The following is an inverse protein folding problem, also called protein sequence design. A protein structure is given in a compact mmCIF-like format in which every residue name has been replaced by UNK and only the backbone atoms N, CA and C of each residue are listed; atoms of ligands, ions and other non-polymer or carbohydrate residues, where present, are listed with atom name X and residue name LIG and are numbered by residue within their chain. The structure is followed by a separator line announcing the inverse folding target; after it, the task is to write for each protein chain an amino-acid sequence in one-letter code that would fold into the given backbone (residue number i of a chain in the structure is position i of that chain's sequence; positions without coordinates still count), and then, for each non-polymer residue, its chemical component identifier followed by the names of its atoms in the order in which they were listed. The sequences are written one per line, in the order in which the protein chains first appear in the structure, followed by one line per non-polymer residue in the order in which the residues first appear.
data_IF_347078453049
#
_entry.id   IF_347078453049
#
_cell.length_a   1.000
_cell.length_b   1.000
_cell.length_c   1.000
_cell.angle_alpha   90.00
_cell.angle_beta   90.00
_cell.angle_gamma   90.00
#
_symmetry.space_group_name_H-M   'P 1'
#
loop_
_entity.id
_entity.type
_entity.pdbx_description
1 polymer ?
#
# COMPACT_ATOMS: atom_id res chain seq x y z
N UNK A 1 26.94 14.74 -1.36
CA UNK A 1 25.60 14.33 -0.27
C UNK A 1 25.08 13.20 -0.56
N UNK A 2 25.45 12.12 0.00
CA UNK A 2 24.63 10.57 -0.37
C UNK A 2 23.35 11.05 0.07
N UNK A 3 22.73 9.90 -0.78
CA UNK A 3 21.00 9.32 -0.55
C UNK A 3 20.72 9.40 0.76
N UNK A 4 19.89 9.54 1.13
CA UNK A 4 19.68 9.66 2.59
C UNK A 4 18.48 9.25 2.85
N UNK A 5 17.94 8.77 1.84
CA UNK A 5 15.93 8.53 1.98
C UNK A 5 15.75 8.15 0.43
N UNK A 6 15.80 6.64 0.37
CA UNK A 6 15.55 5.97 -1.19
C UNK A 6 13.76 5.70 -0.89
N UNK A 7 13.13 6.07 -1.89
CA UNK A 7 11.62 5.70 -1.69
C UNK A 7 11.00 4.75 -3.33
N UNK A 8 10.60 3.48 -3.34
CA UNK A 8 10.15 2.77 -4.47
C UNK A 8 8.67 2.72 -4.34
N UNK A 9 8.21 3.05 -5.71
CA UNK A 9 6.87 2.90 -6.11
C UNK A 9 6.55 1.65 -7.55
N UNK A 10 6.06 0.66 -6.73
CA UNK A 10 6.24 -0.45 -7.51
C UNK A 10 4.12 -1.00 -7.91
N UNK A 11 4.05 -1.63 -8.67
CA UNK A 11 2.70 -1.99 -9.05
C UNK A 11 2.81 -3.60 -9.60
N UNK A 12 1.84 -3.91 -10.36
CA UNK A 12 1.70 -5.58 -11.11
C UNK A 12 0.76 -6.51 -10.21
N UNK A 13 1.54 -6.20 -8.82
CA UNK A 13 1.25 -7.44 -8.22
C UNK A 13 -0.25 -7.19 -7.61
N UNK A 14 -1.16 -6.60 -8.11
CA UNK A 14 -2.62 -6.20 -7.78
C UNK A 14 -2.86 -6.35 -6.26
N UNK A 15 -1.96 -5.88 -5.68
CA UNK A 15 -2.44 -6.14 -3.68
C UNK A 15 -1.67 -5.11 -3.50
N UNK A 16 -2.02 -4.44 -2.39
CA UNK A 16 -1.11 -3.57 -0.96
C UNK A 16 -0.15 -4.14 -0.67
N UNK A 17 1.32 -3.47 -0.41
CA UNK A 17 2.18 -3.80 0.36
C UNK A 17 3.20 -2.70 0.36
N UNK A 18 3.89 -3.16 1.71
CA UNK A 18 4.42 -1.82 2.29
C UNK A 18 5.97 -2.22 2.99
N UNK A 19 7.24 -2.28 2.13
CA UNK A 19 8.59 -2.68 2.59
C UNK A 19 8.82 -1.67 3.46
N UNK A 20 10.14 -1.95 4.15
CA UNK A 20 11.01 -1.48 4.65
C UNK A 20 12.21 -2.10 3.53
N UNK A 21 13.17 -1.23 3.20
CA UNK A 21 14.28 -1.87 2.07
C UNK A 21 15.25 -1.65 2.89
N UNK A 22 16.06 -2.69 3.36
CA UNK A 22 17.17 -2.72 3.86
C UNK A 22 18.41 -2.99 3.52
N UNK A 23 19.98 -2.39 3.66
CA UNK A 23 20.70 -2.86 2.68
C UNK A 23 21.34 -4.10 2.40
N UNK A 24 21.29 -5.12 3.22
CA UNK A 24 21.23 -6.40 2.91
C UNK A 24 19.82 -7.54 3.26
N UNK A 25 19.09 -7.69 2.29
CA UNK A 25 18.17 -8.57 2.58
C UNK A 25 18.32 -10.07 2.52
N UNK A 26 19.75 -10.63 2.47
CA UNK A 26 20.06 -11.68 2.68
C UNK A 26 20.07 -12.51 4.32
N UNK A 27 20.28 -11.14 5.43
CA UNK A 27 20.65 -11.37 6.60
C UNK A 27 19.32 -11.33 7.65
N UNK A 28 19.70 -12.34 8.33
CA UNK A 28 18.31 -12.71 9.21
C UNK A 28 18.08 -11.50 10.63
N UNK A 29 18.93 -10.18 10.44
CA UNK A 29 18.81 -9.62 11.51
C UNK A 29 17.94 -7.77 11.78
N UNK A 30 17.34 -7.63 10.75
CA UNK A 30 16.05 -6.50 10.36
C UNK A 30 15.38 -6.51 11.84
N UNK A 31 15.50 -5.43 12.09
CA UNK A 31 14.58 -5.57 13.33
C UNK A 31 13.20 -4.21 12.86
N UNK A 32 12.10 -3.86 12.94
CA UNK A 32 11.85 -3.00 11.96
C UNK A 32 11.49 -2.07 13.44
N UNK A 33 11.22 -0.59 13.10
CA UNK A 33 11.16 0.77 13.53
C UNK A 33 9.27 -0.09 14.05
N UNK A 34 9.38 0.54 15.73
CA UNK A 34 7.97 0.19 16.84
C UNK A 34 7.58 1.48 16.96
N UNK A 35 7.96 2.73 16.60
CA UNK A 35 8.09 4.01 17.21
C UNK A 35 9.03 4.72 16.61
N UNK A 36 8.91 5.85 17.08
CA UNK A 36 9.86 7.26 16.62
C UNK A 36 11.59 6.62 16.59
N UNK A 37 11.92 5.87 17.39
CA UNK A 37 13.02 5.73 17.35
C UNK A 37 13.39 5.01 15.76
N UNK A 38 14.33 4.86 15.10
CA UNK A 38 14.73 3.96 13.85
C UNK A 38 14.56 2.60 14.05
N UNK A 39 14.64 2.01 13.08
CA UNK A 39 14.63 0.25 12.75
C UNK A 39 15.87 0.13 13.99
N UNK A 40 15.73 -1.00 14.65
CA UNK A 40 16.72 -1.77 15.69
C UNK A 40 17.20 -2.41 14.85
N UNK A 41 18.31 -3.18 15.65
CA UNK A 41 18.99 -4.63 15.28
C UNK A 41 20.34 -3.60 14.27
N UNK A 42 21.06 -4.98 13.53
CA UNK A 42 22.64 -4.79 12.80
C UNK A 42 22.80 -4.19 11.35
N UNK A 43 21.18 -4.51 11.14
CA UNK A 43 20.96 -3.85 9.75
C UNK A 43 20.27 -2.46 9.54
N UNK A 44 20.61 -1.06 8.57
CA UNK A 44 20.30 -0.31 8.66
C UNK A 44 18.88 -0.52 7.47
N UNK A 45 17.68 0.26 7.78
CA UNK A 45 16.85 0.89 6.66
C UNK A 45 17.56 1.81 5.63
N UNK A 46 17.64 1.57 4.16
CA UNK A 46 17.63 2.35 2.67
C UNK A 46 17.08 2.84 2.40
N UNK A 47 15.92 2.32 2.71
CA UNK A 47 14.21 3.30 2.24
C UNK A 47 13.06 2.59 2.32
N UNK A 48 12.34 3.08 1.67
CA UNK A 48 11.15 2.31 1.64
C UNK A 48 10.54 1.61 0.39
N UNK A 49 9.27 1.06 0.37
CA UNK A 49 8.88 0.54 -0.72
C UNK A 49 7.53 0.10 -0.91
N UNK A 50 6.54 1.21 -1.28
CA UNK A 50 5.02 1.47 -1.78
C UNK A 50 4.81 0.70 -2.62
N UNK A 51 3.73 -0.49 -2.56
CA UNK A 51 3.23 -1.25 -3.78
C UNK A 51 1.55 -0.95 -3.64
N UNK A 52 1.05 -0.06 -4.08
CA UNK A 52 -0.53 0.14 -4.59
C UNK A 52 -1.37 -1.08 -5.11
N UNK A 53 -2.57 -1.41 -4.71
CA UNK A 53 -3.18 -2.71 -5.22
C UNK A 53 -3.93 -1.45 -6.80
N UNK A 54 -4.43 -2.54 -7.26
CA UNK A 54 -4.90 -2.53 -8.36
C UNK A 54 -6.33 -1.32 -8.56
N UNK A 55 -6.70 -0.85 -9.41
CA UNK A 55 -7.94 -0.63 -9.40
C UNK A 55 -9.03 -1.00 -10.80
N UNK A 56 -8.78 -2.10 -10.89
CA UNK A 56 -9.63 -3.00 -11.77
C UNK A 56 -9.24 -4.40 -12.02
N UNK A 57 -8.04 -5.12 -11.52
CA UNK A 57 -7.60 -6.41 -11.95
C UNK A 57 -7.75 -7.19 -10.32
N UNK A 58 -7.73 -8.39 -10.72
CA UNK A 58 -8.17 -9.24 -9.57
C UNK A 58 -7.09 -9.15 -8.70
N UNK A 59 -7.35 -9.56 -7.33
CA UNK A 59 -6.32 -9.69 -5.96
C UNK A 59 -6.26 -10.84 -5.82
N UNK A 60 -5.42 -11.17 -4.75
CA UNK A 60 -5.02 -12.69 -4.84
C UNK A 60 -6.73 -13.45 -4.11
N UNK A 61 -7.84 -12.87 -3.39
CA UNK A 61 -8.82 -13.31 -2.99
C UNK A 61 -9.46 -13.77 -4.61
N UNK A 62 -9.57 -13.00 -5.38
CA UNK A 62 -10.24 -13.57 -7.08
C UNK A 62 -8.93 -14.58 -7.64
N UNK A 63 -7.86 -14.55 -7.28
CA UNK A 63 -6.86 -15.40 -8.03
C UNK A 63 -7.20 -16.80 -7.45
N UNK A 64 -7.55 -17.00 -6.27
CA UNK A 64 -7.50 -18.49 -5.46
C UNK A 64 -9.30 -18.69 -6.25
N UNK A 65 -9.56 -17.78 -5.76
CA UNK A 65 -11.25 -18.47 -6.18
C UNK A 65 -11.51 -18.42 -7.43
N UNK A 66 -10.68 -18.26 -8.43
CA UNK A 66 -10.52 -18.27 -9.63
C UNK A 66 -9.87 -19.89 -10.30
N UNK A 67 -9.33 -20.19 -9.24
CA UNK A 67 -8.63 -21.46 -9.71
C UNK A 67 -9.83 -22.66 -8.92
N UNK A 68 -9.92 -22.32 -7.88
CA UNK A 68 -11.14 -22.90 -7.16
C UNK A 68 -12.40 -23.30 -8.01
N UNK A 69 -12.91 -22.15 -8.72
CA UNK A 69 -14.23 -22.36 -9.73
C UNK A 69 -13.51 -22.97 -10.90
N UNK A 70 -12.27 -22.52 -11.93
CA UNK A 70 -12.02 -23.63 -13.00
C UNK A 70 -11.75 -25.04 -12.60
N UNK A 71 -11.45 -25.41 -11.64
CA UNK A 71 -11.38 -26.90 -10.89
C UNK A 71 -12.80 -27.53 -10.93
N UNK A 72 -13.70 -26.87 -10.50
CA UNK A 72 -14.82 -27.36 -10.29
C UNK A 72 -15.87 -27.19 -11.34
N UNK A 73 -15.94 -25.93 -11.85
CA UNK A 73 -17.02 -25.84 -12.99
C UNK A 73 -16.39 -25.97 -14.64
N UNK A 74 -15.10 -25.86 -14.72
CA UNK A 74 -14.56 -26.07 -15.91
C UNK A 74 -15.02 -24.94 -17.38
N UNK A 75 -15.32 -23.82 -16.63
CA UNK A 75 -15.42 -22.83 -17.88
C UNK A 75 -14.86 -21.47 -17.16
N UNK A 76 -15.14 -20.04 -17.79
CA UNK A 76 -14.40 -19.06 -17.79
C UNK A 76 -15.29 -18.29 -16.64
N UNK A 77 -15.13 -17.60 -15.49
CA UNK A 77 -15.77 -16.80 -14.24
C UNK A 77 -16.52 -16.14 -15.21
N UNK A 78 -16.54 -15.23 -16.09
CA UNK A 78 -17.04 -14.33 -16.68
C UNK A 78 -18.72 -14.75 -17.16
N UNK A 79 -19.03 -15.98 -17.05
CA UNK A 79 -20.00 -16.64 -18.03
C UNK A 79 -20.93 -17.27 -16.77
N UNK A 80 -20.52 -17.29 -15.71
CA UNK A 80 -21.00 -17.43 -14.27
C UNK A 80 -20.61 -16.52 -12.97
N UNK A 81 -20.46 -15.09 -13.17
CA UNK A 81 -19.81 -14.59 -12.07
C UNK A 81 -20.96 -14.29 -10.83
N UNK A 82 -22.15 -14.71 -10.93
CA UNK A 82 -23.02 -14.60 -9.68
C UNK A 82 -22.36 -15.99 -8.82
N UNK A 83 -22.44 -17.56 -9.37
CA UNK A 83 -21.42 -18.01 -8.77
C UNK A 83 -20.38 -18.19 -8.05
N UNK A 84 -19.79 -17.84 -9.08
CA UNK A 84 -18.29 -17.17 -8.61
C UNK A 84 -18.16 -16.39 -7.28
N UNK A 85 -19.32 -15.44 -7.42
CA UNK A 85 -18.96 -14.50 -6.74
C UNK A 85 -19.76 -14.90 -4.88
N UNK A 86 -20.46 -15.83 -4.95
CA UNK A 86 -21.47 -16.40 -4.02
C UNK A 86 -20.92 -17.22 -3.12
N UNK A 87 -20.21 -18.48 -4.51
CA UNK A 87 -19.28 -19.39 -3.73
C UNK A 87 -18.35 -19.71 -3.50
N UNK A 88 -17.20 -19.33 -4.27
CA UNK A 88 -15.89 -19.06 -4.38
C UNK A 88 -15.27 -18.32 -4.17
N UNK A 89 -15.73 -16.80 -4.24
CA UNK A 89 -14.94 -15.87 -3.52
C UNK A 89 -14.32 -15.58 -2.33
N UNK A 90 -15.97 -15.55 -1.67
CA UNK A 90 -15.64 -16.32 0.60
C UNK A 90 -14.42 -17.01 0.52
N UNK A 91 -14.06 -17.88 -0.34
CA UNK A 91 -13.39 -18.99 0.28
C UNK A 91 -11.72 -17.99 -0.14
N UNK A 92 -11.58 -18.12 -1.27
CA UNK A 92 -10.50 -17.05 -2.06
C UNK A 92 -10.06 -16.03 -1.02
N UNK A 93 -11.09 -15.00 -0.72
CA UNK A 93 -10.54 -14.12 0.61
C UNK A 93 -10.81 -14.83 2.13
N UNK A 94 -10.87 -15.55 2.74
CA UNK A 94 -10.06 -16.42 3.56
C UNK A 94 -9.24 -16.86 3.60
N UNK A 95 -8.90 -17.48 2.80
CA UNK A 95 -7.58 -18.20 2.62
C UNK A 95 -6.70 -17.08 1.99
N UNK A 96 -6.57 -16.08 1.92
CA UNK A 96 -6.45 -14.80 1.47
C UNK A 96 -5.72 -13.78 2.81
N UNK A 97 -6.70 -14.02 3.58
CA UNK A 97 -6.43 -13.18 4.64
C UNK A 97 -5.24 -14.39 5.55
N UNK A 98 -5.79 -14.99 5.37
CA UNK A 98 -4.25 -16.17 6.29
C UNK A 98 -3.32 -15.98 5.78
N UNK A 99 -2.75 -15.63 4.73
CA UNK A 99 -1.84 -15.15 4.05
C UNK A 99 -1.41 -14.11 4.44
N UNK A 100 -2.28 -13.27 4.61
CA UNK A 100 -2.27 -11.46 4.91
C UNK A 100 -1.62 -11.62 6.33
N UNK A 101 -1.88 -12.65 6.95
CA UNK A 101 -1.61 -12.71 8.70
C UNK A 101 0.22 -13.66 8.99
N UNK A 102 0.04 -14.41 7.47
CA UNK A 102 1.18 -15.45 8.31
C UNK A 102 2.73 -14.40 7.62
N UNK A 103 2.43 -13.67 6.21
CA UNK A 103 3.62 -13.28 5.90
C UNK A 103 4.44 -11.88 6.46
N UNK A 104 3.91 -10.84 7.10
CA UNK A 104 4.80 -10.60 7.99
C UNK A 104 5.54 -11.45 9.21
N UNK A 105 4.97 -12.50 9.56
CA UNK A 105 5.84 -13.19 10.24
C UNK A 105 6.61 -14.14 9.59
N UNK A 106 6.77 -14.58 8.71
CA UNK A 106 8.32 -14.62 7.45
C UNK A 106 8.93 -13.83 6.80
N UNK A 107 8.58 -12.21 6.97
CA UNK A 107 9.31 -11.06 6.27
C UNK A 107 8.82 -10.24 7.33
N UNK A 108 10.23 -9.62 8.03
CA UNK A 108 9.94 -8.74 8.93
C UNK A 108 9.99 -6.94 8.28
N UNK A 109 10.32 -7.40 6.88
CA UNK A 109 10.40 -6.55 6.01
C UNK A 109 9.34 -5.57 5.66
N UNK A 110 7.89 -6.80 5.27
CA UNK A 110 6.59 -6.95 4.80
C UNK A 110 6.42 -5.89 6.04
N UNK A 111 5.98 -4.50 5.96
CA UNK A 111 5.03 -3.79 6.78
C UNK A 111 3.50 -3.70 7.08
N UNK A 112 3.02 -3.54 5.66
CA UNK A 112 1.88 -3.74 4.69
C UNK A 112 1.54 -5.21 4.01
N UNK A 113 0.47 -5.91 4.01
CA UNK A 113 -0.11 -6.76 3.37
C UNK A 113 -1.54 -7.10 3.59
N UNK A 114 -2.37 -6.61 2.05
CA UNK A 114 -3.55 -6.57 1.57
C UNK A 114 -3.77 -7.02 0.13
N UNK A 115 -4.14 -8.29 -0.25
CA UNK A 115 -4.33 -9.01 -1.16
C UNK A 115 -5.79 -9.02 -2.09
N UNK A 116 -6.58 -8.12 -1.07
CA UNK A 116 -8.15 -8.90 -1.57
C UNK A 116 -8.62 -7.64 -2.01
N UNK A 117 -8.30 -6.31 -1.82
CA UNK A 117 -8.54 -4.64 -1.94
C UNK A 117 -8.38 -3.69 -2.66
N UNK A 118 -8.78 -3.14 -3.49
CA UNK A 118 -8.42 -2.64 -4.94
C UNK A 118 -8.81 -1.40 -4.70
N UNK A 119 -7.46 -0.45 -5.22
CA UNK A 119 -7.55 0.90 -5.06
C UNK A 119 -6.44 1.59 -5.67
N UNK A 120 -5.84 2.72 -4.66
CA UNK A 120 -4.63 3.64 -5.30
C UNK A 120 -4.21 4.13 -4.23
N UNK A 121 -2.76 4.57 -3.88
CA UNK A 121 -1.69 5.08 -3.38
C UNK A 121 -1.54 6.76 -3.42
N UNK A 122 -1.68 7.64 -2.42
CA UNK A 122 -1.31 8.78 -2.80
C UNK A 122 -0.04 9.11 -1.98
N UNK A 123 1.40 9.79 -2.36
CA UNK A 123 2.18 10.30 -1.78
C UNK A 123 2.28 11.69 -1.34
N UNK A 124 2.50 12.15 -0.42
CA UNK A 124 2.90 13.34 -0.08
C UNK A 124 4.44 14.07 0.36
N UNK A 125 5.01 14.43 -0.33
CA UNK A 125 6.62 15.02 0.08
C UNK A 125 6.90 15.86 0.36
N UNK A 126 7.36 16.50 1.35
CA UNK A 126 8.26 17.79 2.30
C UNK A 126 9.53 17.14 1.83
N UNK A 127 10.53 18.34 2.92
CA UNK A 127 11.89 18.64 2.53
C UNK A 127 12.58 17.84 3.68
N UNK A 128 11.47 17.39 4.80
CA UNK A 128 11.79 16.33 6.09
C UNK A 128 11.12 14.68 5.81
N UNK A 129 10.09 14.81 4.91
CA UNK A 129 8.80 13.58 4.99
C UNK A 129 8.44 13.47 4.01
N UNK A 130 8.03 11.99 4.29
CA UNK A 130 7.38 10.82 3.18
C UNK A 130 5.85 10.91 4.20
N UNK A 131 4.90 11.20 3.33
CA UNK A 131 3.73 10.09 4.03
C UNK A 131 3.00 9.51 2.60
N UNK A 132 2.68 8.45 2.94
CA UNK A 132 1.63 7.62 1.85
C UNK A 132 0.94 7.09 2.58
N UNK A 133 0.09 7.10 1.61
CA UNK A 133 -1.80 6.79 1.85
C UNK A 133 -2.13 5.61 0.97
N UNK A 134 -2.86 4.86 1.61
CA UNK A 134 -3.75 3.71 0.96
C UNK A 134 -4.83 4.08 1.03
N UNK A 135 -5.44 4.40 -0.34
CA UNK A 135 -7.37 4.41 -0.56
C UNK A 135 -7.94 3.33 -0.93
N UNK A 136 -8.53 2.28 -0.70
CA UNK A 136 -9.51 1.43 -0.97
C UNK A 136 -10.39 1.82 -1.54
N UNK A 137 -10.72 1.18 -2.85
CA UNK A 137 -12.11 1.48 -3.75
C UNK A 137 -13.17 0.53 -3.93
N UNK A 138 -14.59 0.85 -4.16
CA UNK A 138 -15.02 -0.52 -4.47
C UNK A 138 -14.82 -0.83 -5.76
N UNK A 139 -14.83 -2.32 -6.04
CA UNK A 139 -14.46 -2.38 -7.48
C UNK A 139 -14.68 -3.79 -7.71
N UNK A 140 -15.05 -4.10 -9.14
CA UNK A 140 -15.30 -3.63 -10.34
C UNK A 140 -16.21 -2.21 -10.40
N UNK A 141 -17.21 -2.34 -9.40
CA UNK A 141 -18.35 -1.55 -9.28
C UNK A 141 -18.10 0.00 -9.64
N UNK A 142 -18.05 0.91 -10.26
CA UNK A 142 -18.10 2.33 -10.41
C UNK A 142 -19.05 2.71 -8.87
N UNK A 143 -17.63 3.26 -7.82
CA UNK A 143 -18.34 3.84 -6.69
C UNK A 143 -17.76 5.14 -6.24
N UNK A 144 -18.57 6.30 -5.80
CA UNK A 144 -18.04 7.64 -5.44
C UNK A 144 -17.25 7.74 -4.12
N UNK A 145 -17.73 6.48 -3.20
CA UNK A 145 -16.74 5.87 -2.43
C UNK A 145 -15.29 5.68 -2.00
N UNK A 146 -14.26 6.08 -1.17
CA UNK A 146 -13.00 5.61 -1.30
C UNK A 146 -12.65 6.24 0.50
N UNK A 147 -12.14 4.58 1.01
CA UNK A 147 -11.52 4.55 2.58
C UNK A 147 -10.28 4.59 2.59
N UNK A 148 -9.77 5.22 3.36
CA UNK A 148 -7.93 5.22 3.31
C UNK A 148 -8.04 4.28 4.92
N UNK A 149 -7.67 3.12 4.31
CA UNK A 149 -7.02 1.96 4.57
C UNK A 149 -5.84 2.03 5.61
N UNK A 150 -4.77 2.87 5.52
CA UNK A 150 -3.86 3.10 6.44
C UNK A 150 -2.84 4.06 5.70
N UNK A 151 -2.31 4.95 6.67
CA UNK A 151 -1.24 5.75 6.11
C UNK A 151 0.41 5.56 6.77
N UNK A 152 1.39 5.65 5.88
CA UNK A 152 2.53 5.59 6.49
C UNK A 152 3.45 6.66 6.73
N UNK A 153 4.28 7.37 7.99
CA UNK A 153 5.48 7.67 7.69
C UNK A 153 6.68 7.45 7.02
N UNK A 154 7.48 8.18 6.61
CA UNK A 154 8.77 8.09 6.27
C UNK A 154 9.31 9.45 6.25
N UNK A 155 10.60 9.17 7.09
CA UNK A 155 11.76 10.35 7.60
C UNK A 155 12.96 10.40 6.99
N UNK A 156 13.36 11.68 6.43
CA UNK A 156 14.87 11.97 5.83
C UNK A 156 15.83 11.51 6.70
N UNK A 157 17.06 10.83 6.51
CA UNK A 157 17.82 10.11 7.59
C UNK A 157 17.30 9.28 8.19
N UNK A 158 16.06 8.76 8.55
CA UNK A 158 15.56 7.47 9.43
C UNK A 158 14.51 7.05 8.67
N UNK A 159 15.30 6.59 6.91
CA UNK A 159 13.90 5.38 6.29
C UNK A 159 13.36 4.66 7.08
N UNK A 160 11.83 4.61 7.21
CA UNK A 160 11.49 3.22 7.58
C UNK A 160 9.33 3.68 7.69
N UNK A 161 8.99 2.49 7.62
CA UNK A 161 7.29 2.75 7.32
C UNK A 161 6.67 2.93 9.04
N UNK A 162 6.37 4.26 9.37
CA UNK A 162 6.35 3.70 10.92
C UNK A 162 4.72 4.56 10.65
N UNK A 163 3.52 2.78 11.05
CA UNK A 163 2.52 3.74 10.72
C UNK A 163 1.53 5.03 11.74
N UNK A 164 1.00 5.70 10.92
CA UNK A 164 0.85 6.88 11.62
C UNK A 164 -0.32 7.05 12.15
N UNK A 165 -0.53 6.93 13.60
CA UNK A 165 -1.78 6.27 14.62
C UNK A 165 -2.86 5.36 14.20
N UNK A 166 -3.21 4.90 15.18
CA UNK A 166 -4.99 4.37 15.11
C UNK A 166 -5.49 4.93 14.18
N UNK A 167 -5.88 5.24 12.78
CA UNK A 167 -6.83 5.59 12.14
C UNK A 167 -8.13 4.83 12.09
N UNK A 168 -9.24 5.24 12.55
CA UNK A 168 -10.61 5.01 12.02
C UNK A 168 -10.52 4.71 10.54
N UNK A 169 -10.16 3.57 9.83
CA UNK A 169 -11.47 3.18 9.10
C UNK A 169 -12.46 4.77 8.26
N UNK A 170 -11.40 6.14 7.89
CA UNK A 170 -12.56 6.54 7.73
C UNK A 170 -12.83 6.97 5.87
N UNK A 171 -14.09 6.20 5.84
CA UNK A 171 -14.92 5.96 4.25
C UNK A 171 -15.12 7.89 3.86
N UNK A 172 -14.71 7.93 2.47
CA UNK A 172 -14.97 9.14 2.20
C UNK A 172 -15.60 9.01 1.13
N UNK A 173 -16.61 10.19 1.13
CA UNK A 173 -17.52 9.93 0.05
C UNK A 173 -17.22 10.72 -0.89
N UNK A 174 -17.41 11.11 -2.13
CA UNK A 174 -16.97 12.50 -3.30
C UNK A 174 -15.56 12.60 -3.32
N UNK A 175 -15.25 14.15 -3.01
CA UNK A 175 -13.97 14.81 -2.94
C UNK A 175 -13.33 14.69 -1.63
N UNK A 176 -11.80 14.17 -1.65
CA UNK A 176 -11.40 14.31 -0.34
C UNK A 176 -11.41 15.87 0.32
N UNK A 177 -11.56 15.58 1.69
CA UNK A 177 -12.22 16.62 3.02
C UNK A 177 -11.10 17.43 3.59
N UNK A 178 -9.82 16.84 2.69
CA UNK A 178 -8.69 17.85 3.23
C UNK A 178 -8.84 19.04 2.89
N UNK A 179 -8.23 20.20 3.70
CA UNK A 179 -7.67 21.32 3.10
C UNK A 179 -6.88 21.31 2.18
N UNK A 180 -7.42 22.42 0.81
CA UNK A 180 -7.03 22.74 0.01
C UNK A 180 -5.18 22.74 0.06
N UNK A 181 -4.40 22.72 -0.56
CA UNK A 181 -2.75 22.40 -0.54
C UNK A 181 -2.83 24.03 -1.14
N UNK A 182 -1.66 24.67 -0.12
CA UNK A 182 -1.41 25.98 -0.23
C UNK A 182 -1.08 26.23 -2.02
N UNK A 183 -1.52 27.80 -1.85
CA UNK A 183 -1.12 28.11 -3.63
C UNK A 183 0.42 28.05 -3.55
N UNK A 184 1.47 27.41 -4.78
CA UNK A 184 2.88 27.42 -4.53
C UNK A 184 3.16 28.52 -4.52
N UNK A 185 4.30 28.77 -3.94
CA UNK A 185 4.68 30.24 -3.68
C UNK A 185 5.49 30.31 -5.24
N UNK A 186 5.11 31.12 -5.34
CA UNK A 186 5.53 31.53 -6.89
C UNK A 186 7.16 32.30 -6.65
N UNK A 187 8.36 31.99 -7.35
CA UNK A 187 9.22 32.53 -7.28
C UNK A 187 9.50 34.10 -7.57
N UNK A 188 9.87 35.16 -6.76
CA UNK A 188 9.76 36.40 -6.61
C UNK A 188 10.46 36.74 -8.27
N UNK A 189 9.24 37.32 -8.80
CA UNK A 189 9.65 37.92 -10.08
C UNK A 189 10.98 38.61 -10.08
N UNK A 190 12.02 38.09 -10.77
CA UNK A 190 13.08 39.00 -11.02
C UNK A 190 13.09 40.19 -11.73
N UNK A 191 12.88 41.42 -11.19
CA UNK A 191 12.68 42.86 -11.86
C UNK A 191 14.28 42.68 -12.49
N UNK A 192 14.42 42.80 -13.66
CA UNK A 192 15.19 43.46 -14.28
C UNK A 192 15.64 45.08 -13.85
N UNK A 193 17.13 44.81 -13.37
CA UNK A 193 17.80 46.23 -13.09
C UNK A 193 17.96 46.67 -14.24
N UNK A 194 17.65 47.53 -14.44
CA UNK A 194 17.71 48.50 -16.00
C UNK A 194 18.58 49.54 -15.41
#
# INVERSE_FOLDING_TARGET
QGIVDNIVFSGDSHGWFAHDLIEDPSLPSYVPAIADNGPAGTLQTVGVELVPSSMGRPGGGEVVAGALYEAAEGGPVHDDYETFRQRYLPLGETAVRVLEGVAPLVNNNLRYFNWRTYGYGLTHLTDDRHVMELWEVPAPVRSDEQTLIRQFDNRRGNPGLLERGPFSRVATVGLRQDLPAPAPELPAVFTPVV
#
